data_IF_617228852728
#
_entry.id   IF_617228852728
#
_cell.length_a   1.000
_cell.length_b   1.000
_cell.length_c   1.000
_cell.angle_alpha   90.00
_cell.angle_beta   90.00
_cell.angle_gamma   90.00
#
_symmetry.space_group_name_H-M   'P 1'
#
loop_
_entity.id
_entity.type
_entity.pdbx_description
1 polymer ?
#
# COMPACT_ATOMS: atom_id res chain seq x y z
N UNK A 1 -64.06 21.89 18.18
CA UNK A 1 -62.68 21.20 17.11
C UNK A 1 -61.77 21.97 17.63
N UNK A 2 -60.67 21.44 18.42
CA UNK A 2 -59.86 22.18 18.89
C UNK A 2 -58.70 22.06 18.20
N UNK A 3 -58.04 23.22 17.36
CA UNK A 3 -57.00 23.48 16.55
C UNK A 3 -55.63 23.24 17.27
N UNK A 4 -55.10 21.59 17.23
CA UNK A 4 -53.85 21.45 17.71
C UNK A 4 -52.70 22.47 17.42
N UNK A 5 -52.25 23.33 17.62
CA UNK A 5 -50.95 24.69 17.34
C UNK A 5 -50.23 23.76 18.06
N UNK A 6 -49.49 23.07 16.80
CA UNK A 6 -47.29 22.71 17.23
C UNK A 6 -46.83 23.11 18.05
N UNK A 7 -46.65 22.41 19.23
CA UNK A 7 -46.18 22.62 20.28
C UNK A 7 -44.38 23.37 19.74
N UNK A 8 -44.06 24.30 20.51
CA UNK A 8 -42.38 24.99 20.16
C UNK A 8 -41.93 23.78 20.49
N UNK A 9 -41.10 23.72 19.01
CA UNK A 9 -40.02 22.52 18.64
C UNK A 9 -38.80 22.61 19.91
N UNK A 10 -38.33 21.77 20.56
CA UNK A 10 -37.27 21.77 21.56
C UNK A 10 -36.24 22.24 21.03
N UNK A 11 -35.39 23.15 21.97
CA UNK A 11 -34.19 23.60 21.23
C UNK A 11 -32.76 22.37 20.41
N UNK A 12 -32.60 22.46 19.14
CA UNK A 12 -32.11 21.87 18.44
C UNK A 12 -32.59 20.99 18.04
N UNK A 13 -33.80 20.67 17.70
CA UNK A 13 -34.83 20.28 16.71
C UNK A 13 -34.93 20.53 14.91
N UNK A 14 -34.58 19.60 14.13
CA UNK A 14 -34.60 20.03 12.74
C UNK A 14 -35.51 19.90 12.23
N UNK A 15 -36.44 20.58 11.69
CA UNK A 15 -37.85 20.03 11.45
C UNK A 15 -37.46 19.88 9.34
N UNK A 16 -37.81 19.13 8.55
CA UNK A 16 -37.84 19.05 7.31
C UNK A 16 -39.05 19.37 6.92
N UNK A 17 -39.22 20.98 6.04
CA UNK A 17 -40.16 21.62 5.12
C UNK A 17 -39.97 21.35 3.90
N UNK A 18 -41.41 21.06 3.39
CA UNK A 18 -41.68 21.38 2.05
C UNK A 18 -41.69 22.73 1.80
N UNK A 19 -40.76 22.85 0.33
CA UNK A 19 -40.91 24.70 -0.23
C UNK A 19 -40.90 24.95 -1.29
N UNK A 20 -41.96 25.04 -2.47
CA UNK A 20 -41.99 25.01 -3.58
C UNK A 20 -41.37 23.83 -4.70
N UNK A 21 -41.65 22.51 -3.63
CA UNK A 21 -41.47 21.46 -4.36
C UNK A 21 -39.97 20.80 -4.06
N UNK A 22 -39.10 21.40 -3.14
CA UNK A 22 -38.23 21.28 -2.65
C UNK A 22 -38.04 21.02 -1.06
N UNK A 23 -37.35 19.87 -0.88
CA UNK A 23 -37.20 19.77 0.60
C UNK A 23 -36.05 20.88 1.30
N UNK A 24 -36.34 21.49 2.23
CA UNK A 24 -35.52 22.36 2.99
C UNK A 24 -35.58 21.69 4.79
N UNK A 25 -34.56 22.06 5.16
CA UNK A 25 -34.22 21.77 6.90
C UNK A 25 -34.21 22.93 7.25
N UNK A 26 -35.15 23.29 8.32
CA UNK A 26 -35.53 24.66 9.10
C UNK A 26 -35.15 24.07 10.77
N UNK A 27 -34.33 24.74 11.68
CA UNK A 27 -34.19 24.53 13.07
C UNK A 27 -33.44 26.08 13.54
N UNK A 28 -33.31 26.06 14.79
CA UNK A 28 -32.97 27.24 15.55
C UNK A 28 -31.62 26.54 16.46
N UNK A 29 -30.45 27.33 16.33
CA UNK A 29 -29.17 27.14 17.25
C UNK A 29 -28.75 28.51 17.69
N UNK A 30 -28.22 28.60 18.35
CA UNK A 30 -27.69 29.82 19.01
C UNK A 30 -28.42 31.08 19.12
N UNK A 31 -30.02 31.14 19.35
CA UNK A 31 -30.66 32.31 19.21
C UNK A 31 -31.14 32.57 17.77
N UNK A 32 -30.15 32.06 16.88
CA UNK A 32 -30.49 32.68 15.17
C UNK A 32 -31.23 31.20 14.63
N UNK A 33 -32.40 31.57 13.77
CA UNK A 33 -32.94 30.62 12.79
C UNK A 33 -32.20 30.40 11.43
N UNK A 34 -31.89 29.22 11.19
CA UNK A 34 -31.29 28.50 10.01
C UNK A 34 -32.27 27.59 9.09
N UNK A 35 -31.59 27.80 7.89
CA UNK A 35 -32.43 27.30 6.76
C UNK A 35 -31.72 26.72 5.64
N UNK A 36 -31.57 25.87 5.63
CA UNK A 36 -30.54 25.04 4.72
C UNK A 36 -31.58 24.13 3.61
N UNK A 37 -31.30 24.58 2.80
CA UNK A 37 -32.15 23.83 0.92
C UNK A 37 -31.43 22.40 0.91
N UNK A 38 -31.96 21.26 1.07
CA UNK A 38 -31.80 20.15 0.52
C UNK A 38 -30.74 19.47 -0.65
N UNK A 39 -31.68 20.96 -2.13
CA UNK A 39 -31.74 20.66 -3.48
C UNK A 39 -32.41 19.62 -4.02
N UNK A 40 -33.18 18.89 -2.95
CA UNK A 40 -33.92 17.12 -3.05
C UNK A 40 -35.65 17.87 -3.22
N UNK A 41 -36.10 17.32 -4.53
CA UNK A 41 -37.76 17.04 -4.88
C UNK A 41 -37.83 16.52 -3.37
N UNK A 42 -39.39 17.05 -3.11
CA UNK A 42 -40.17 16.40 -1.88
C UNK A 42 -41.08 15.10 -2.50
N UNK A 43 -40.00 14.01 -2.47
CA UNK A 43 -40.32 12.61 -2.90
C UNK A 43 -40.50 11.80 -1.08
N UNK A 44 -41.07 10.78 -1.28
CA UNK A 44 -40.72 9.98 -0.15
C UNK A 44 -39.71 9.19 0.14
N UNK A 45 -38.38 9.24 -1.16
CA UNK A 45 -37.46 8.57 -0.15
C UNK A 45 -36.43 9.64 -0.31
N UNK A 46 -36.85 10.94 -1.34
CA UNK A 46 -35.89 12.27 -0.58
C UNK A 46 -35.92 12.79 0.87
N UNK A 47 -37.36 12.52 1.35
CA UNK A 47 -37.79 13.04 2.05
C UNK A 47 -37.03 12.57 3.55
N UNK A 48 -36.76 10.87 3.49
CA UNK A 48 -35.97 9.87 4.27
C UNK A 48 -34.74 10.60 4.10
N UNK A 49 -34.04 10.60 3.17
CA UNK A 49 -32.91 11.62 2.84
C UNK A 49 -32.27 13.17 3.85
N UNK A 50 -33.45 13.78 3.27
CA UNK A 50 -33.60 14.83 4.29
C UNK A 50 -33.78 14.55 5.73
N UNK A 51 -34.48 13.27 6.20
CA UNK A 51 -34.42 13.51 7.64
C UNK A 51 -32.74 12.91 8.41
N UNK A 52 -32.59 11.85 7.65
CA UNK A 52 -30.97 11.43 7.77
C UNK A 52 -30.32 12.96 8.15
N UNK A 53 -30.25 13.41 6.81
CA UNK A 53 -29.40 15.23 6.96
C UNK A 53 -30.06 15.55 8.57
N UNK A 54 -31.23 15.68 8.96
CA UNK A 54 -31.59 16.79 9.96
C UNK A 54 -30.94 15.94 11.15
N UNK A 55 -31.24 14.44 11.54
CA UNK A 55 -30.52 13.67 12.49
C UNK A 55 -29.07 14.30 12.75
N UNK A 56 -28.10 14.46 11.50
CA UNK A 56 -26.56 14.68 11.53
C UNK A 56 -26.78 16.01 12.38
N UNK A 57 -27.11 17.21 11.52
CA UNK A 57 -27.22 18.37 12.61
C UNK A 57 -28.11 17.91 14.23
N UNK A 58 -29.10 17.92 14.03
CA UNK A 58 -29.16 17.69 15.15
C UNK A 58 -28.04 16.46 16.39
N UNK A 59 -27.86 15.61 16.26
CA UNK A 59 -26.73 14.76 16.68
C UNK A 59 -25.27 16.47 16.86
N UNK A 60 -25.08 16.73 15.46
CA UNK A 60 -23.78 17.94 16.24
C UNK A 60 -24.66 19.21 16.94
N UNK A 61 -25.64 19.27 16.88
CA UNK A 61 -25.77 20.41 17.61
C UNK A 61 -25.66 19.70 19.47
N UNK A 62 -26.30 18.56 20.07
CA UNK A 62 -26.17 17.61 20.66
C UNK A 62 -24.41 17.78 21.22
N UNK A 63 -23.17 17.46 20.24
CA UNK A 63 -22.63 17.16 20.86
C UNK A 63 -21.59 18.41 21.04
N UNK A 64 -22.32 20.07 20.91
CA UNK A 64 -21.81 20.96 20.56
C UNK A 64 -20.35 21.22 19.25
N UNK A 65 -20.47 20.49 18.76
CA UNK A 65 -19.77 20.40 17.27
C UNK A 65 -20.35 20.93 15.86
N UNK A 66 -21.32 21.87 16.09
CA UNK A 66 -22.47 22.54 14.81
C UNK A 66 -21.37 23.61 14.22
N UNK A 67 -21.45 23.14 12.84
CA UNK A 67 -21.10 24.12 12.27
C UNK A 67 -21.53 25.44 11.65
N UNK A 68 -21.67 26.37 12.37
CA UNK A 68 -22.49 27.89 12.37
C UNK A 68 -22.42 27.75 10.89
N UNK A 69 -21.25 27.96 9.37
CA UNK A 69 -21.57 28.05 8.50
C UNK A 69 -22.31 27.58 7.54
N UNK A 70 -23.04 26.16 7.52
CA UNK A 70 -23.91 25.47 7.25
C UNK A 70 -23.05 24.75 5.75
N UNK A 71 -22.13 25.19 5.98
CA UNK A 71 -20.94 24.59 5.14
C UNK A 71 -20.78 23.13 5.10
N UNK A 72 -20.57 22.27 6.06
CA UNK A 72 -20.72 20.90 6.26
C UNK A 72 -21.43 20.28 5.91
N UNK A 73 -22.95 20.82 6.16
CA UNK A 73 -24.47 20.64 5.72
C UNK A 73 -25.36 20.81 4.54
N UNK A 74 -24.18 21.28 3.45
CA UNK A 74 -25.01 21.69 2.64
C UNK A 74 -24.48 20.70 1.30
N UNK A 75 -25.67 20.07 0.24
CA UNK A 75 -25.34 19.08 -0.83
C UNK A 75 -24.35 19.90 -1.82
N UNK A 76 -22.77 19.67 -1.89
CA UNK A 76 -21.97 19.75 -2.74
C UNK A 76 -22.44 19.67 -3.62
N UNK A 77 -23.21 20.80 -4.83
CA UNK A 77 -22.91 21.38 -5.84
C UNK A 77 -21.89 20.89 -6.90
N UNK A 78 -21.21 20.11 -7.71
CA UNK A 78 -20.51 19.48 -8.32
C UNK A 78 -19.89 21.12 -9.63
N UNK A 79 -18.53 21.79 -8.90
CA UNK A 79 -18.03 22.35 -9.35
C UNK A 79 -17.35 22.98 -8.74
N UNK A 80 -16.03 22.98 -8.26
CA UNK A 80 -14.95 24.24 -8.13
C UNK A 80 -13.89 23.90 -6.93
N UNK A 81 -13.35 23.70 -6.46
CA UNK A 81 -11.68 23.40 -5.90
C UNK A 81 -11.57 24.25 -4.73
N UNK A 82 -10.65 23.54 -4.02
CA UNK A 82 -9.80 23.45 -3.05
C UNK A 82 -9.81 23.95 -1.67
N UNK A 83 -10.29 23.15 -0.73
CA UNK A 83 -8.51 22.48 0.56
C UNK A 83 -9.10 21.52 1.28
N UNK A 84 -9.00 20.02 1.23
CA UNK A 84 -8.73 19.37 2.23
C UNK A 84 -9.20 18.90 3.31
N UNK A 85 -10.61 17.83 3.32
CA UNK A 85 -9.78 16.56 3.97
C UNK A 85 -10.95 15.50 3.76
N UNK A 86 -9.93 14.63 3.03
CA UNK A 86 -10.46 13.05 3.25
C UNK A 86 -11.07 12.34 2.00
N UNK A 87 -10.80 12.95 1.45
CA UNK A 87 -10.81 11.97 -0.49
C UNK A 87 -10.76 10.24 -0.11
N UNK A 88 -11.34 9.52 0.29
CA UNK A 88 -11.07 8.54 -0.47
C UNK A 88 -10.93 8.41 -1.90
N UNK A 89 -9.49 8.37 -1.94
CA UNK A 89 -9.04 8.46 -3.67
C UNK A 89 -8.91 6.46 -3.26
N UNK A 90 -8.93 6.20 -4.36
CA UNK A 90 -8.46 4.28 -4.28
C UNK A 90 -7.27 4.61 -3.63
N UNK A 91 -6.60 4.13 -2.75
CA UNK A 91 -5.44 3.96 -1.49
C UNK A 91 -4.35 3.89 -3.64
N UNK A 92 -3.78 5.00 -3.29
CA UNK A 92 -2.66 5.26 -3.97
C UNK A 92 -1.61 4.32 -3.43
N UNK A 93 -1.47 2.93 -3.26
CA UNK A 93 -0.66 2.28 -2.74
C UNK A 93 0.72 2.38 -3.59
N UNK A 94 1.55 3.09 -2.71
CA UNK A 94 3.17 3.08 -3.20
C UNK A 94 3.59 2.06 -3.62
N UNK A 95 4.48 2.10 -4.17
CA UNK A 95 4.89 0.76 -4.73
C UNK A 95 5.91 0.23 -3.37
N UNK A 96 6.71 1.23 -2.50
CA UNK A 96 7.14 0.89 -1.45
C UNK A 96 5.92 -0.08 -0.63
N UNK A 97 4.51 0.19 0.07
CA UNK A 97 3.16 -0.08 0.62
C UNK A 97 3.52 -1.51 0.16
N UNK A 98 3.37 -1.81 -1.24
CA UNK A 98 2.87 -2.95 -1.63
C UNK A 98 4.23 -3.64 -1.06
N UNK A 99 5.35 -3.65 -1.88
CA UNK A 99 6.62 -3.88 -1.62
C UNK A 99 6.64 -4.81 -0.16
N UNK A 100 6.35 -4.07 1.10
CA UNK A 100 6.25 -4.18 2.45
C UNK A 100 5.53 -5.19 2.81
N UNK A 101 3.99 -5.04 2.41
CA UNK A 101 2.85 -6.09 3.07
C UNK A 101 3.36 -7.28 2.13
N UNK A 102 3.54 -7.12 1.22
CA UNK A 102 4.13 -8.88 0.23
C UNK A 102 5.18 -9.28 0.83
N UNK A 103 6.48 -8.53 1.66
CA UNK A 103 7.72 -9.60 2.33
C UNK A 103 6.98 -10.02 3.35
N UNK A 104 6.08 -9.58 4.37
CA UNK A 104 5.49 -9.85 5.38
C UNK A 104 4.15 -10.77 5.19
N UNK A 105 3.55 -10.94 3.63
CA UNK A 105 2.94 -12.18 3.58
C UNK A 105 4.09 -13.44 2.71
N UNK A 106 5.55 -12.83 2.35
CA UNK A 106 6.47 -14.03 1.99
C UNK A 106 7.46 -14.47 3.21
N UNK A 107 7.06 -13.44 4.85
CA UNK A 107 7.94 -14.18 5.97
C UNK A 107 7.54 -15.41 6.14
N UNK A 108 6.55 -16.34 6.42
CA UNK A 108 6.18 -16.96 7.07
C UNK A 108 6.38 -18.72 6.06
N UNK A 109 6.96 -18.08 4.71
CA UNK A 109 6.92 -19.04 3.20
C UNK A 109 8.40 -19.30 3.17
N UNK A 110 9.30 -17.91 3.57
CA UNK A 110 11.05 -18.40 3.37
C UNK A 110 11.69 -18.69 4.32
N UNK A 111 12.97 -19.04 4.60
CA UNK A 111 13.88 -19.23 5.27
C UNK A 111 14.46 -18.16 5.76
N UNK A 112 14.76 -17.43 7.08
CA UNK A 112 15.41 -16.91 7.49
C UNK A 112 16.10 -16.11 6.90
N UNK A 113 17.20 -17.01 6.38
CA UNK A 113 18.58 -16.84 5.53
C UNK A 113 18.26 -16.23 4.19
N UNK A 114 16.91 -16.19 3.56
CA UNK A 114 16.55 -15.91 2.29
C UNK A 114 16.09 -14.63 2.41
N UNK A 115 15.05 -14.55 3.64
CA UNK A 115 14.53 -13.06 3.94
C UNK A 115 15.94 -12.27 4.05
N UNK A 116 16.66 -12.48 4.78
CA UNK A 116 17.91 -11.69 5.25
C UNK A 116 19.00 -11.53 4.02
N UNK A 117 19.41 -12.42 3.01
CA UNK A 117 19.76 -12.47 2.29
C UNK A 117 19.46 -12.08 0.55
N UNK A 118 18.27 -11.98 0.69
CA UNK A 118 17.81 -11.86 -0.80
C UNK A 118 16.87 -10.67 -0.44
N UNK A 119 15.52 -10.79 0.17
CA UNK A 119 14.91 -9.90 0.13
C UNK A 119 15.13 -8.07 0.81
N UNK A 120 15.95 -8.48 1.56
CA UNK A 120 16.88 -7.40 2.24
C UNK A 120 17.62 -6.61 0.68
N UNK A 121 18.15 -7.20 0.07
CA UNK A 121 18.81 -6.23 -0.98
C UNK A 121 17.93 -5.89 -1.93
N UNK A 122 17.27 -6.41 -2.36
CA UNK A 122 15.74 -6.06 -3.20
C UNK A 122 14.82 -5.00 -2.21
N UNK A 123 14.61 -4.58 -1.51
CA UNK A 123 13.92 -3.38 -0.35
C UNK A 123 15.10 -2.76 -0.64
N UNK A 124 16.41 -2.71 -0.46
CA UNK A 124 17.48 -1.95 -0.25
C UNK A 124 17.84 -1.03 -2.12
N UNK A 125 17.37 -1.85 -2.87
CA UNK A 125 16.91 -1.32 -4.81
C UNK A 125 15.77 -0.27 -4.85
N UNK A 126 14.89 -0.97 -3.80
CA UNK A 126 13.37 -0.09 -3.63
C UNK A 126 13.99 1.02 -3.43
N UNK A 127 14.58 1.17 -2.17
CA UNK A 127 15.16 2.18 -1.19
C UNK A 127 15.74 3.45 -2.63
N UNK A 128 16.25 2.95 -3.25
CA UNK A 128 17.24 4.05 -4.27
C UNK A 128 16.57 4.40 -5.22
N UNK A 129 14.98 3.90 -5.34
CA UNK A 129 14.00 4.53 -6.81
C UNK A 129 14.09 5.74 -7.15
N UNK A 130 13.92 6.38 -7.96
CA UNK A 130 13.84 7.73 -8.03
C UNK A 130 12.04 7.96 -7.76
N UNK A 131 11.47 6.77 -8.07
CA UNK A 131 9.78 6.83 -7.78
C UNK A 131 9.74 5.81 -7.62
N UNK A 132 8.24 5.57 -6.49
CA UNK A 132 8.06 4.21 -5.91
C UNK A 132 6.07 4.48 -6.83
N UNK A 133 6.02 4.98 -7.75
CA UNK A 133 4.31 5.24 -8.49
C UNK A 133 3.83 4.12 -9.21
N UNK A 134 3.50 3.37 -9.14
CA UNK A 134 3.19 2.51 -9.76
C UNK A 134 2.98 2.59 -11.73
N UNK A 135 2.39 3.94 -12.05
CA UNK A 135 2.18 4.65 -13.57
C UNK A 135 3.60 4.71 -14.00
N UNK A 136 4.30 5.08 -13.47
CA UNK A 136 5.81 5.43 -13.78
C UNK A 136 6.68 4.19 -14.11
N UNK A 137 6.44 2.67 -14.35
CA UNK A 137 6.82 1.40 -14.40
C UNK A 137 8.09 1.50 -15.40
N UNK A 138 7.84 2.08 -16.26
CA UNK A 138 8.95 2.48 -17.48
C UNK A 138 10.31 2.95 -17.18
N UNK A 139 9.84 3.64 -16.29
CA UNK A 139 11.30 4.47 -15.86
C UNK A 139 11.55 4.01 -14.47
N UNK A 140 11.27 3.13 -13.99
CA UNK A 140 11.87 2.13 -12.90
C UNK A 140 12.35 1.49 -13.42
N UNK A 141 12.10 0.80 -14.60
CA UNK A 141 12.87 -0.49 -15.54
C UNK A 141 13.99 0.25 -15.91
N UNK A 142 14.00 1.58 -16.49
CA UNK A 142 15.03 2.30 -17.21
C UNK A 142 16.16 2.10 -15.77
N UNK A 143 15.61 2.64 -14.72
CA UNK A 143 16.69 2.99 -13.98
C UNK A 143 17.50 1.98 -13.44
N UNK A 144 16.73 0.76 -13.28
CA UNK A 144 16.97 -0.54 -12.55
C UNK A 144 18.12 -1.07 -13.70
N UNK A 145 17.89 -1.03 -15.14
CA UNK A 145 19.03 -1.86 -15.78
C UNK A 145 19.91 -0.95 -15.80
N UNK A 146 19.96 0.41 -15.37
CA UNK A 146 21.10 1.19 -15.98
C UNK A 146 21.98 0.91 -14.55
N UNK A 147 21.41 1.09 -13.12
CA UNK A 147 22.15 1.26 -11.53
C UNK A 147 22.21 -0.09 -11.22
N UNK A 148 22.09 -1.52 -12.00
CA UNK A 148 22.18 -2.73 -11.26
C UNK A 148 22.53 -3.25 -12.46
N UNK A 149 23.23 -4.91 -12.28
CA UNK A 149 23.74 -5.95 -12.99
C UNK A 149 22.70 -6.77 -13.45
N UNK A 150 23.06 -6.73 -14.81
CA UNK A 150 21.78 -7.07 -15.74
C UNK A 150 20.79 -8.39 -14.56
N UNK A 151 21.83 -9.28 -14.59
CA UNK A 151 21.21 -10.29 -13.95
C UNK A 151 20.35 -10.47 -12.69
N UNK A 152 21.22 -9.40 -11.75
CA UNK A 152 20.31 -8.58 -10.33
C UNK A 152 18.82 -7.53 -10.46
N UNK A 153 19.06 -7.02 -12.27
CA UNK A 153 18.05 -6.38 -12.06
C UNK A 153 16.85 -6.97 -12.79
N UNK A 154 16.90 -8.40 -13.53
CA UNK A 154 16.44 -9.16 -13.81
C UNK A 154 15.48 -9.75 -13.29
N UNK A 155 16.07 -10.60 -11.92
CA UNK A 155 15.88 -10.97 -10.70
C UNK A 155 14.78 -9.87 -10.09
N UNK A 156 15.45 -8.80 -9.61
CA UNK A 156 14.40 -7.84 -8.94
C UNK A 156 13.09 -7.62 -9.80
N UNK A 157 13.35 -7.45 -10.78
CA UNK A 157 12.43 -7.11 -11.85
C UNK A 157 10.95 -8.25 -11.77
N UNK A 158 11.64 -9.55 -11.36
CA UNK A 158 10.74 -10.79 -11.66
C UNK A 158 9.91 -10.47 -10.20
N UNK A 159 10.93 -9.95 -9.20
CA UNK A 159 10.35 -10.07 -7.67
C UNK A 159 8.79 -8.66 -7.84
N UNK A 160 9.31 -7.83 -8.28
CA UNK A 160 8.02 -6.62 -8.25
C UNK A 160 7.10 -7.27 -9.16
N UNK A 161 6.99 -7.35 -10.49
CA UNK A 161 6.12 -8.14 -11.04
C UNK A 161 5.50 -9.39 -10.32
N UNK A 162 6.07 -10.29 -9.50
CA UNK A 162 5.45 -11.02 -8.30
C UNK A 162 4.97 -10.19 -7.45
N UNK A 163 5.09 -9.58 -6.96
CA UNK A 163 4.25 -8.37 -6.01
C UNK A 163 3.18 -7.73 -6.31
N UNK A 164 3.86 -7.07 -7.90
CA UNK A 164 2.30 -6.76 -8.14
C UNK A 164 0.70 -7.60 -8.50
N UNK A 165 1.51 -8.82 -8.98
CA UNK A 165 0.44 -9.79 -9.17
C UNK A 165 0.02 -10.34 -8.13
N UNK A 166 0.77 -10.18 -6.35
CA UNK A 166 0.09 -10.40 -5.53
C UNK A 166 -1.21 -9.85 -5.11
N UNK A 167 -0.37 -8.24 -5.24
CA UNK A 167 -1.29 -7.33 -5.00
C UNK A 167 -2.70 -7.39 -5.50
N UNK A 168 -2.60 -7.57 -6.80
CA UNK A 168 -4.06 -7.82 -7.65
C UNK A 168 -4.51 -8.63 -7.16
N UNK A 169 -4.03 -10.66 -6.65
CA UNK A 169 -4.96 -11.28 -6.22
C UNK A 169 -5.80 -11.01 -4.48
N UNK A 170 -4.69 -9.84 -4.34
CA UNK A 170 -5.27 -9.59 -2.69
C UNK A 170 -6.02 -7.82 -2.92
N UNK A 171 -6.97 -7.57 -3.82
CA UNK A 171 -7.17 -6.34 -4.44
C UNK A 171 -6.71 -5.44 -4.00
N UNK A 172 -5.00 -5.28 -4.16
CA UNK A 172 -4.82 -3.47 -3.87
C UNK A 172 -4.79 -3.13 -4.76
N UNK A 173 -4.29 -3.33 -5.92
CA UNK A 173 -4.32 -3.00 -7.42
C UNK A 173 -4.77 -3.63 -8.56
N UNK A 174 -5.34 -2.54 -9.29
CA UNK A 174 -6.29 -3.20 -10.76
C UNK A 174 -5.59 -4.19 -11.76
N UNK A 175 -4.08 -3.85 -12.09
CA UNK A 175 -3.18 -4.25 -13.20
C UNK A 175 -1.95 -3.88 -12.84
N UNK A 176 -1.12 -5.29 -13.06
CA UNK A 176 0.05 -5.29 -13.22
C UNK A 176 1.11 -4.33 -14.26
N UNK A 177 2.07 -3.26 -13.83
CA UNK A 177 2.29 -2.61 -14.79
C UNK A 177 3.79 -3.15 -14.99
N UNK A 178 4.42 -4.39 -14.12
CA UNK A 178 5.80 -4.87 -14.65
C UNK A 178 5.41 -6.51 -14.98
N UNK A 179 4.63 -6.51 -15.37
CA UNK A 179 4.70 -7.79 -16.26
C UNK A 179 4.99 -8.21 -17.59
N UNK A 180 5.47 -8.99 -18.16
CA UNK A 180 6.45 -8.80 -19.07
C UNK A 180 8.03 -8.45 -19.20
N UNK A 181 8.10 -6.89 -17.97
CA UNK A 181 9.04 -6.79 -18.43
C UNK A 181 10.29 -7.61 -18.15
N UNK A 182 11.01 -8.16 -17.20
CA UNK A 182 11.48 -9.34 -16.73
C UNK A 182 12.19 -9.75 -18.49
N UNK A 183 11.37 -10.21 -18.99
CA UNK A 183 11.56 -11.05 -20.13
C UNK A 183 12.35 -10.77 -21.35
N UNK A 184 12.22 -9.00 -21.25
CA UNK A 184 12.67 -8.00 -22.47
C UNK A 184 13.76 -8.23 -21.92
N UNK A 185 14.22 -8.43 -20.75
CA UNK A 185 16.04 -8.23 -20.22
C UNK A 185 16.45 -9.29 -20.67
N UNK A 186 17.12 -9.74 -21.68
CA UNK A 186 18.29 -10.68 -22.18
C UNK A 186 18.98 -10.29 -21.93
N UNK A 187 19.61 -11.46 -20.73
CA UNK A 187 21.16 -11.94 -20.45
C UNK A 187 22.20 -12.63 -21.32
N UNK A 188 23.31 -11.86 -21.56
CA UNK A 188 24.01 -12.50 -22.37
C UNK A 188 24.89 -13.54 -21.99
N UNK A 189 25.01 -14.37 -22.59
CA UNK A 189 25.54 -16.27 -22.33
C UNK A 189 25.98 -15.89 -21.01
N UNK A 190 27.87 -15.01 -21.55
CA UNK A 190 28.82 -14.93 -20.70
C UNK A 190 27.97 -14.23 -19.12
N UNK A 191 27.35 -14.29 -18.92
CA UNK A 191 26.96 -13.71 -17.36
C UNK A 191 25.27 -14.58 -17.10
N UNK A 192 24.92 -15.45 -17.97
CA UNK A 192 24.09 -16.42 -17.87
C UNK A 192 24.08 -17.71 -17.18
N UNK A 193 25.59 -18.43 -17.88
CA UNK A 193 26.19 -19.45 -17.07
C UNK A 193 26.60 -18.92 -15.76
N UNK A 194 25.60 -19.55 -14.77
CA UNK A 194 26.07 -19.72 -13.37
C UNK A 194 27.39 -19.98 -13.76
N UNK A 195 28.88 -19.75 -13.27
CA UNK A 195 29.72 -20.05 -13.40
C UNK A 195 29.94 -20.86 -12.94
N UNK A 196 30.29 -22.32 -13.76
CA UNK A 196 30.12 -23.70 -12.88
C UNK A 196 31.29 -23.69 -12.34
N UNK A 197 31.25 -23.92 -10.89
CA UNK A 197 31.65 -23.55 -9.97
C UNK A 197 33.32 -24.81 -9.80
N UNK A 198 34.27 -24.54 -10.50
CA UNK A 198 35.46 -25.50 -11.03
C UNK A 198 35.33 -26.12 -9.50
N UNK A 199 35.33 -27.69 -9.79
CA UNK A 199 35.15 -28.71 -8.25
C UNK A 199 36.91 -28.75 -8.24
N UNK A 200 37.57 -28.93 -7.28
CA UNK A 200 38.49 -29.27 -6.85
C UNK A 200 38.73 -30.48 -7.47
N UNK A 201 40.02 -30.83 -7.84
CA UNK A 201 40.60 -32.22 -8.14
C UNK A 201 41.17 -32.83 -7.39
N UNK A 202 41.65 -34.33 -7.57
CA UNK A 202 41.83 -35.33 -6.43
C UNK A 202 43.16 -34.86 -5.93
N UNK A 203 43.69 -34.08 -6.65
CA UNK A 203 45.36 -33.54 -6.57
C UNK A 203 45.59 -32.31 -5.80
N UNK A 204 44.91 -31.86 -6.16
CA UNK A 204 44.19 -30.36 -5.36
C UNK A 204 44.10 -30.41 -4.10
N UNK A 205 42.70 -31.12 -3.90
CA UNK A 205 42.30 -31.88 -2.55
C UNK A 205 43.37 -32.16 -1.50
N UNK A 206 44.08 -32.97 -2.48
CA UNK A 206 45.62 -33.81 -1.50
C UNK A 206 46.48 -32.43 -1.27
N UNK A 207 46.80 -31.89 -1.96
CA UNK A 207 47.86 -30.03 -1.40
C UNK A 207 46.87 -29.74 -0.84
N UNK A 208 45.60 -28.90 -1.05
CA UNK A 208 45.22 -28.50 0.44
C UNK A 208 44.76 -28.78 1.51
N UNK A 209 44.94 -30.41 2.17
CA UNK A 209 45.25 -31.47 2.96
C UNK A 209 46.81 -31.13 3.54
N UNK A 210 47.61 -31.60 2.44
CA UNK A 210 49.20 -31.72 2.76
C UNK A 210 49.59 -30.09 2.94
N UNK A 211 49.13 -29.17 2.68
CA UNK A 211 49.05 -27.38 3.12
C UNK A 211 48.58 -27.24 4.78
N UNK A 212 47.44 -27.87 5.24
CA UNK A 212 46.75 -27.34 6.17
C UNK A 212 47.71 -28.31 7.68
N UNK A 213 48.08 -29.71 7.06
CA UNK A 213 48.98 -30.82 8.20
C UNK A 213 50.31 -30.10 8.17
N UNK A 214 50.62 -28.88 6.96
CA UNK A 214 52.80 -28.40 7.18
C UNK A 214 52.36 -26.71 7.39
N UNK A 215 51.30 -25.98 7.71
CA UNK A 215 50.95 -24.93 7.89
C UNK A 215 51.18 -24.74 9.46
N UNK A 216 51.92 -23.48 9.78
CA UNK A 216 52.61 -23.34 11.10
C UNK A 216 51.07 -22.46 12.00
N UNK A 217 50.35 -22.11 10.99
CA UNK A 217 49.49 -21.16 11.32
C UNK A 217 48.13 -22.03 11.23
N UNK A 218 48.11 -23.38 11.41
CA UNK A 218 46.89 -23.88 11.21
C UNK A 218 47.21 -24.63 13.32
N UNK A 219 46.09 -24.95 13.55
CA UNK A 219 46.06 -25.50 14.85
C UNK A 219 46.15 -27.10 14.55
N UNK A 220 46.87 -27.82 15.22
CA UNK A 220 47.11 -29.22 15.45
C UNK A 220 45.87 -29.89 15.58
N UNK A 221 45.05 -29.59 16.28
CA UNK A 221 43.56 -30.19 16.31
C UNK A 221 42.87 -30.02 14.75
N UNK A 222 43.22 -29.28 13.83
CA UNK A 222 42.52 -29.33 12.67
C UNK A 222 43.66 -30.72 11.45
N UNK A 223 44.45 -30.74 11.93
CA UNK A 223 45.28 -31.59 11.17
C UNK A 223 44.95 -32.84 11.87
N UNK A 224 43.88 -33.54 11.03
CA UNK A 224 43.46 -35.41 11.58
C UNK A 224 44.47 -35.97 11.98
N UNK A 225 44.20 -36.55 13.54
CA UNK A 225 45.00 -37.18 13.85
C UNK A 225 44.83 -38.92 13.44
N UNK A 226 45.65 -39.08 12.11
CA UNK A 226 45.86 -40.40 11.84
C UNK A 226 45.94 -41.49 12.98
N UNK A 227 45.28 -41.87 14.03
CA UNK A 227 45.05 -43.10 14.39
C UNK A 227 45.35 -43.98 13.87
N UNK A 228 46.19 -45.02 13.98
CA UNK A 228 47.05 -46.20 13.81
C UNK A 228 46.53 -47.26 13.18
N UNK A 229 46.16 -47.54 12.23
CA UNK A 229 45.42 -49.15 11.88
C UNK A 229 47.54 -49.75 11.88
N UNK A 230 47.61 -49.90 12.41
CA UNK A 230 48.58 -51.23 12.43
C UNK A 230 48.14 -52.40 12.57
N UNK A 231 47.72 -53.77 11.57
CA UNK A 231 47.66 -55.03 11.61
C UNK A 231 48.35 -55.92 12.89
#
# INVERSE_FOLDING_TARGET
MYSNTPGKAFKGTVQVKSSNGHLQLVFSYGGKRHYLSTGLIDTSTNRRLAQLKAGEIEKDILYERFDETLEKYKPQSALSTATKVTSIAPPQTSLADLWEKFVEFKRPQCSPNTMKLKYSVYTNYLKRLPTHDLEKAGEIRNFVVKNIPLISAKDFLTRLSACCNWAITSGLIMSNPFEGMPAEIKIPKSQSEDEDIDPFTAEERDLILAAFESNQFCPQCSAKDRGLNKL
#
